data_IF_793055216146
#
_entry.id   IF_793055216146
#
_cell.length_a   1.000
_cell.length_b   1.000
_cell.length_c   1.000
_cell.angle_alpha   90.00
_cell.angle_beta   90.00
_cell.angle_gamma   90.00
#
_symmetry.space_group_name_H-M   'P 1'
#
loop_
_entity.id
_entity.type
_entity.pdbx_description
1 polymer ?
#
# COMPACT_ATOMS: atom_id res chain seq x y z
N UNK A 1 -4.92 -2.81 -16.40
CA UNK A 1 -3.55 -2.00 -15.61
C UNK A 1 -3.78 -1.46 -14.64
N UNK A 2 -2.54 -1.45 -13.56
CA UNK A 2 -2.68 -0.79 -12.41
C UNK A 2 -1.49 -0.40 -11.89
N UNK A 3 -1.15 1.16 -11.46
CA UNK A 3 0.16 1.40 -11.42
C UNK A 3 0.22 1.78 -9.63
N UNK A 4 1.30 2.14 -9.51
CA UNK A 4 1.76 2.50 -7.76
C UNK A 4 2.09 4.00 -7.68
N UNK A 5 1.77 4.42 -7.00
CA UNK A 5 2.10 5.78 -7.25
C UNK A 5 2.99 5.91 -6.32
N UNK A 6 3.97 7.10 -6.38
CA UNK A 6 4.57 8.14 -7.87
C UNK A 6 4.25 7.12 -8.93
N UNK A 7 3.36 7.00 -10.05
CA UNK A 7 3.99 5.77 -11.23
C UNK A 7 5.40 5.95 -11.66
N UNK A 8 5.83 7.01 -11.97
CA UNK A 8 7.52 6.86 -12.64
C UNK A 8 8.10 6.65 -11.93
N UNK A 9 8.60 6.00 -10.33
CA UNK A 9 9.43 5.92 -9.84
C UNK A 9 9.11 4.22 -9.23
N UNK A 10 7.85 3.96 -9.12
CA UNK A 10 7.56 2.92 -9.11
C UNK A 10 7.53 1.45 -9.68
N UNK A 11 8.34 0.54 -9.86
CA UNK A 11 8.57 -0.35 -11.08
C UNK A 11 7.78 -1.37 -11.15
N UNK A 12 7.04 -1.53 -10.24
CA UNK A 12 5.90 -2.71 -10.43
C UNK A 12 4.98 -2.08 -10.88
N UNK A 13 4.01 -2.63 -12.08
CA UNK A 13 3.07 -2.48 -12.77
C UNK A 13 1.96 -3.66 -12.60
N UNK A 14 0.89 -3.95 -12.11
CA UNK A 14 0.03 -5.31 -12.55
C UNK A 14 -0.79 -5.42 -13.45
N UNK A 15 -0.74 -6.34 -14.38
CA UNK A 15 -1.93 -6.49 -15.06
C UNK A 15 -2.90 -7.41 -14.65
N UNK A 16 -4.55 -6.90 -15.10
CA UNK A 16 -5.40 -7.69 -14.18
C UNK A 16 -6.42 -7.89 -15.25
N UNK A 17 -6.18 -9.07 -16.06
CA UNK A 17 -7.35 -9.59 -17.63
C UNK A 17 -8.68 -9.51 -16.42
N UNK A 18 -9.43 -8.48 -17.34
CA UNK A 18 -11.16 -9.16 -17.37
C UNK A 18 -11.41 -10.19 -17.91
N UNK A 19 -13.14 -10.70 -17.98
CA UNK A 19 -12.84 -12.15 -18.86
C UNK A 19 -13.35 -11.98 -20.23
N UNK A 20 -13.28 -10.73 -20.42
CA UNK A 20 -12.98 -10.25 -21.75
C UNK A 20 -12.44 -9.36 -22.49
N UNK A 21 -11.41 -9.72 -21.91
CA UNK A 21 -9.87 -8.86 -22.07
C UNK A 21 -9.22 -9.56 -23.03
N UNK A 22 -9.03 -9.60 -24.49
CA UNK A 22 -8.27 -9.94 -25.93
C UNK A 22 -6.51 -10.45 -24.87
N UNK A 23 -6.40 -11.18 -25.33
CA UNK A 23 -4.82 -12.10 -25.25
C UNK A 23 -3.66 -10.67 -25.50
N UNK A 24 -3.93 -10.40 -26.78
CA UNK A 24 -3.12 -10.12 -27.61
C UNK A 24 -2.88 -8.74 -27.12
N UNK A 25 -3.89 -8.06 -26.55
CA UNK A 25 -3.98 -6.51 -25.49
C UNK A 25 -2.65 -6.85 -24.55
N UNK A 26 -2.99 -8.22 -23.75
CA UNK A 26 -2.18 -7.76 -22.74
C UNK A 26 -0.68 -8.54 -22.99
N UNK A 27 -0.26 -8.87 -24.04
CA UNK A 27 1.26 -9.28 -24.98
C UNK A 27 2.09 -7.45 -25.35
N UNK A 28 0.89 -7.09 -25.58
CA UNK A 28 1.62 -5.70 -26.25
C UNK A 28 1.58 -4.86 -24.73
N UNK A 29 0.68 -4.42 -23.80
CA UNK A 29 0.78 -4.20 -22.44
C UNK A 29 1.89 -4.39 -21.80
N UNK A 30 2.35 -6.04 -21.79
CA UNK A 30 3.50 -6.19 -20.89
C UNK A 30 4.82 -5.92 -21.70
N UNK A 31 4.71 -5.76 -23.20
CA UNK A 31 5.95 -5.36 -23.74
C UNK A 31 6.26 -3.98 -23.44
N UNK A 32 5.19 -3.13 -23.79
CA UNK A 32 5.64 -1.79 -23.69
C UNK A 32 5.92 -1.29 -21.93
N UNK A 33 5.16 -2.33 -21.23
CA UNK A 33 5.54 -1.53 -19.71
C UNK A 33 6.98 -2.11 -19.57
N UNK A 34 7.77 -3.35 -19.80
CA UNK A 34 8.93 -3.88 -19.85
C UNK A 34 9.84 -3.36 -20.18
N UNK A 35 9.77 -3.49 -22.28
CA UNK A 35 10.38 -2.68 -22.84
C UNK A 35 10.51 -1.18 -22.90
N UNK A 36 9.58 -1.09 -23.28
CA UNK A 36 9.61 1.20 -22.71
C UNK A 36 9.75 1.50 -21.81
N UNK A 37 8.66 1.27 -20.47
CA UNK A 37 8.55 2.13 -19.18
C UNK A 37 9.67 1.29 -18.32
N UNK A 38 10.82 0.13 -18.41
CA UNK A 38 11.48 -0.54 -17.66
C UNK A 38 10.64 -0.90 -16.18
N UNK A 39 9.19 -1.56 -16.52
CA UNK A 39 8.81 -2.12 -15.31
C UNK A 39 8.32 -3.57 -15.35
N UNK A 40 8.68 -3.71 -14.01
CA UNK A 40 8.76 -5.23 -13.77
C UNK A 40 7.08 -5.25 -13.51
N UNK A 41 6.37 -6.37 -14.70
CA UNK A 41 4.90 -6.83 -14.44
C UNK A 41 4.51 -8.03 -13.88
N UNK A 42 3.93 -8.28 -13.10
CA UNK A 42 2.62 -9.40 -12.58
C UNK A 42 1.82 -9.34 -13.00
N UNK A 43 0.85 -10.64 -13.31
CA UNK A 43 -0.31 -10.89 -13.63
C UNK A 43 -1.13 -10.87 -12.18
N UNK A 44 -2.07 -10.15 -11.93
CA UNK A 44 -2.95 -10.65 -10.95
C UNK A 44 -4.53 -10.51 -11.60
N UNK A 45 -5.33 -11.45 -10.41
CA UNK A 45 -6.51 -11.70 -10.79
C UNK A 45 -7.40 -10.39 -10.45
N UNK A 46 -8.32 -10.46 -10.80
CA UNK A 46 -9.49 -9.19 -10.80
C UNK A 46 -10.43 -9.66 -9.46
N UNK A 47 -9.73 -9.05 -8.26
CA UNK A 47 -9.71 -9.45 -7.06
C UNK A 47 -10.06 -7.92 -6.09
N UNK A 48 -9.91 -8.03 -5.42
CA UNK A 48 -10.18 -6.36 -4.74
C UNK A 48 -8.98 -6.61 -4.04
N UNK A 49 -8.34 -4.94 -4.31
CA UNK A 49 -6.75 -4.80 -4.41
C UNK A 49 -5.93 -5.42 -4.76
N UNK A 50 -6.17 -6.36 -5.52
CA UNK A 50 -5.15 -7.26 -6.38
C UNK A 50 -3.97 -7.78 -5.51
N UNK A 51 -2.53 -7.56 -6.07
CA UNK A 51 -1.76 -8.08 -5.25
C UNK A 51 -0.99 -7.21 -4.41
N UNK A 52 -0.81 -6.15 -5.25
CA UNK A 52 0.35 -5.22 -4.66
C UNK A 52 0.07 -4.73 -3.42
N UNK A 53 -1.59 -3.86 -3.59
CA UNK A 53 -1.77 -3.63 -2.32
C UNK A 53 -2.48 -4.18 -1.35
N UNK A 54 -3.02 -5.32 -1.27
CA UNK A 54 -3.57 -6.53 -0.60
C UNK A 54 -2.12 -6.61 0.52
N UNK A 55 -1.01 -7.52 -0.75
CA UNK A 55 0.17 -7.72 0.23
C UNK A 55 0.86 -6.15 1.20
N UNK A 56 0.88 -4.87 0.67
CA UNK A 56 1.00 -3.54 1.48
C UNK A 56 0.79 -3.55 2.65
N UNK A 57 -0.91 -3.50 2.57
CA UNK A 57 -2.11 -2.93 3.64
C UNK A 57 -1.69 -3.93 4.71
N UNK A 58 -1.18 -5.70 3.87
CA UNK A 58 -1.23 -6.41 5.43
C UNK A 58 -0.54 -6.03 5.87
N UNK A 59 1.19 -5.86 5.58
CA UNK A 59 2.23 -5.93 5.51
C UNK A 59 1.91 -4.47 6.54
N UNK A 60 1.56 -3.08 6.43
CA UNK A 60 1.41 -2.11 7.16
C UNK A 60 0.77 -2.03 8.31
N UNK A 61 -0.55 -3.33 8.46
CA UNK A 61 -1.54 -3.33 9.68
C UNK A 61 -0.96 -4.13 10.56
N UNK A 62 0.02 -5.67 9.63
CA UNK A 62 0.65 -6.33 11.10
C UNK A 62 1.76 -5.68 11.65
N UNK A 63 2.64 -4.54 10.56
CA UNK A 63 3.34 -3.95 11.54
C UNK A 63 2.75 -2.89 12.92
N UNK A 64 1.74 -2.48 12.59
CA UNK A 64 1.34 -1.67 13.50
C UNK A 64 0.46 -2.19 14.94
N UNK A 65 0.07 -3.45 14.32
CA UNK A 65 -0.43 -4.49 15.43
C UNK A 65 0.67 -5.11 16.26
N UNK A 66 2.02 -5.22 15.83
CA UNK A 66 3.11 -5.32 16.70
C UNK A 66 4.14 -4.09 17.07
N UNK A 67 3.59 -3.24 16.65
CA UNK A 67 3.96 -1.59 17.42
C UNK A 67 3.34 -1.28 18.67
N UNK A 68 1.74 -1.72 18.49
CA UNK A 68 1.04 -1.50 19.65
C UNK A 68 1.36 -2.81 20.94
N UNK A 69 1.56 -4.17 20.32
CA UNK A 69 1.71 -4.76 21.29
C UNK A 69 2.87 -4.44 22.32
N UNK A 70 4.33 -4.50 21.47
CA UNK A 70 5.48 -3.70 21.63
C UNK A 70 5.73 -2.60 22.76
N UNK A 71 4.47 -1.93 22.29
CA UNK A 71 4.87 -0.69 22.89
C UNK A 71 5.91 0.42 22.27
N UNK A 72 6.19 0.43 21.24
CA UNK A 72 7.23 0.93 20.25
C UNK A 72 6.79 2.16 19.61
N UNK A 73 7.80 3.10 19.68
CA UNK A 73 7.36 4.36 18.56
C UNK A 73 7.40 4.07 17.35
N UNK A 74 6.38 4.99 16.79
CA UNK A 74 6.62 5.26 15.07
C UNK A 74 7.77 5.18 14.47
N UNK A 75 8.75 6.01 14.87
CA UNK A 75 10.33 6.25 14.32
C UNK A 75 11.03 5.17 14.88
N UNK A 76 10.73 4.58 15.97
CA UNK A 76 11.61 3.43 16.23
C UNK A 76 11.65 1.91 15.53
N UNK A 77 10.49 2.07 14.82
CA UNK A 77 9.58 1.04 14.05
C UNK A 77 10.19 1.49 12.51
N UNK A 78 9.88 2.38 12.17
CA UNK A 78 10.66 2.51 10.75
C UNK A 78 12.12 2.72 11.08
N UNK A 79 12.65 2.70 11.95
CA UNK A 79 14.10 2.68 11.84
C UNK A 79 14.49 0.87 12.05
N UNK A 80 13.63 0.30 12.42
CA UNK A 80 13.80 -0.96 12.37
C UNK A 80 13.15 -2.09 11.08
N UNK A 81 11.94 -1.23 9.78
CA UNK A 81 11.25 -1.64 9.21
C UNK A 81 12.02 -1.36 7.75
N UNK A 82 12.75 -0.54 7.74
CA UNK A 82 13.47 -0.07 6.61
C UNK A 82 14.92 -0.61 5.82
N UNK A 83 15.90 0.31 5.81
CA UNK A 83 17.20 -0.37 5.08
C UNK A 83 17.48 -1.44 5.70
N UNK A 84 17.43 -1.57 7.17
CA UNK A 84 18.10 -2.80 7.50
C UNK A 84 17.44 -4.33 7.29
N UNK A 85 16.21 -4.21 6.76
CA UNK A 85 15.09 -5.48 6.36
C UNK A 85 15.60 -5.15 4.62
N UNK A 86 16.42 -4.47 4.09
CA UNK A 86 15.71 -4.06 2.64
C UNK A 86 14.92 -3.48 2.00
N UNK A 87 14.11 -2.85 3.01
CA UNK A 87 13.06 -2.21 2.74
C UNK A 87 13.67 -0.51 2.18
N UNK A 88 12.67 0.27 1.50
CA UNK A 88 12.98 1.73 1.13
C UNK A 88 13.12 2.51 2.65
N UNK A 89 14.45 3.92 2.47
CA UNK A 89 14.26 4.56 3.50
C UNK A 89 12.80 5.33 4.65
N UNK A 90 11.84 4.87 3.50
CA UNK A 90 10.28 5.44 3.73
C UNK A 90 9.84 4.18 5.19
N UNK A 91 10.37 3.13 4.87
CA UNK A 91 10.09 2.42 5.79
C UNK A 91 8.50 1.73 6.06
N UNK A 92 7.85 2.12 6.98
CA UNK A 92 6.46 1.78 7.30
C UNK A 92 5.43 2.73 7.45
N UNK A 93 6.21 3.68 8.49
CA UNK A 93 4.75 4.73 8.72
C UNK A 93 5.15 5.94 7.90
N UNK A 94 6.34 6.22 7.45
CA UNK A 94 6.83 7.35 6.39
C UNK A 94 6.22 6.55 4.92
N UNK A 95 6.31 5.39 4.57
CA UNK A 95 5.52 4.69 3.83
C UNK A 95 3.91 5.27 3.93
N UNK A 96 3.43 5.23 4.93
CA UNK A 96 1.77 5.24 4.88
C UNK A 96 1.19 7.00 4.86
N UNK A 97 2.03 7.87 5.29
CA UNK A 97 2.55 9.34 4.88
C UNK A 97 3.01 9.64 3.57
N UNK A 98 3.32 9.06 2.68
CA UNK A 98 3.78 9.11 1.43
C UNK A 98 2.32 8.79 0.75
N UNK A 99 1.74 6.92 0.64
CA UNK A 99 0.36 7.21 0.28
C UNK A 99 -0.38 7.92 0.46
N UNK A 100 -0.47 8.56 1.89
CA UNK A 100 -1.70 9.31 2.31
C UNK A 100 -2.73 8.65 2.93
N UNK A 101 -2.93 8.91 4.24
CA UNK A 101 -3.71 8.22 5.33
C UNK A 101 -5.05 7.93 4.94
N UNK A 102 -5.59 8.97 3.82
CA UNK A 102 -7.15 8.73 3.80
C UNK A 102 -6.88 7.67 3.02
N UNK A 103 -6.07 7.69 1.98
CA UNK A 103 -5.90 6.53 0.95
C UNK A 103 -5.70 4.83 1.60
N UNK A 104 -4.96 4.93 2.67
CA UNK A 104 -5.10 4.04 3.30
C UNK A 104 -5.76 3.49 4.17
N UNK A 105 -6.73 4.48 4.39
CA UNK A 105 -8.12 4.35 5.23
C UNK A 105 -9.04 3.63 4.71
N UNK A 106 -9.01 3.86 3.29
CA UNK A 106 -9.92 3.61 2.04
C UNK A 106 -10.05 2.20 1.53
N UNK A 107 -8.22 1.47 1.09
CA UNK A 107 -8.06 0.56 0.81
C UNK A 107 -8.09 -0.37 1.96
N UNK A 108 -7.88 -0.11 3.10
CA UNK A 108 -8.03 -0.62 4.43
C UNK A 108 -9.90 -1.44 4.56
N UNK A 109 -10.52 -0.35 4.36
CA UNK A 109 -11.82 -0.23 4.32
C UNK A 109 -12.49 -1.54 3.72
N UNK A 110 -12.01 -1.42 2.20
CA UNK A 110 -12.57 -1.93 0.83
C UNK A 110 -11.75 -3.61 1.43
N UNK A 111 -10.57 -4.06 1.76
CA UNK A 111 -10.50 -4.94 2.41
C UNK A 111 -11.44 -5.61 3.39
N UNK A 112 -11.81 -5.15 4.63
CA UNK A 112 -12.54 -5.44 5.83
C UNK A 112 -13.92 -5.54 4.89
N UNK A 113 -14.48 -4.49 3.71
CA UNK A 113 -16.07 -5.09 3.59
C UNK A 113 -15.95 -6.15 2.61
N UNK A 114 -14.81 -5.95 1.51
CA UNK A 114 -14.92 -7.10 0.42
C UNK A 114 -14.29 -8.59 0.58
N UNK A 115 -13.84 -8.99 1.48
CA UNK A 115 -12.41 -10.07 1.75
C UNK A 115 -12.72 -10.71 2.95
N UNK A 116 -14.40 -10.96 3.53
CA UNK A 116 -14.70 -12.12 4.69
C UNK A 116 -14.57 -13.05 4.99
N UNK A 117 -13.63 -13.63 3.77
CA UNK A 117 -13.49 -15.28 4.04
C UNK A 117 -11.69 -15.20 4.06
N UNK A 118 -11.12 -13.69 4.01
CA UNK A 118 -9.82 -13.80 4.37
C UNK A 118 -8.83 -14.30 5.81
N UNK A 119 -8.09 -14.90 6.12
CA UNK A 119 -7.81 -15.39 7.19
C UNK A 119 -7.21 -14.31 7.96
N UNK A 120 -6.88 -13.50 7.56
CA UNK A 120 -6.47 -11.93 8.05
C UNK A 120 -7.46 -11.37 8.40
N UNK A 121 -8.93 -11.57 8.07
CA UNK A 121 -10.27 -10.33 7.69
C UNK A 121 -10.12 -9.68 9.21
N UNK A 122 -10.20 -9.97 10.75
CA UNK A 122 -10.41 -9.87 11.85
C UNK A 122 -9.48 -8.71 12.36
N UNK A 123 -8.48 -8.45 11.03
CA UNK A 123 -7.11 -7.26 11.47
C UNK A 123 -7.43 -6.23 10.36
N UNK A 124 -7.91 -6.30 9.32
CA UNK A 124 -8.30 -5.13 8.31
C UNK A 124 -9.34 -4.19 9.29
N UNK A 125 -9.04 -3.26 10.06
CA UNK A 125 -9.10 -2.25 10.91
C UNK A 125 -8.39 -1.18 10.81
N UNK A 126 -8.90 -0.29 10.48
CA UNK A 126 -8.19 1.14 10.65
C UNK A 126 -8.17 1.74 12.36
N UNK A 127 -6.57 1.65 12.77
CA UNK A 127 -6.51 2.48 14.21
C UNK A 127 -7.14 3.71 14.23
N UNK A 128 -7.41 3.45 15.54
CA UNK A 128 -8.38 4.99 16.09
C UNK A 128 -7.49 5.77 15.76
N UNK A 129 -5.99 6.05 15.88
CA UNK A 129 -5.58 7.20 15.71
C UNK A 129 -5.08 8.08 14.39
N UNK A 130 -5.74 6.87 13.31
CA UNK A 130 -5.35 6.94 11.99
C UNK A 130 -7.01 7.70 11.79
N UNK A 131 -8.05 7.12 11.92
CA UNK A 131 -8.95 8.42 11.84
C UNK A 131 -9.30 9.51 12.41
N UNK A 132 -8.27 9.55 13.64
CA UNK A 132 -8.39 11.04 14.27
C UNK A 132 -7.39 12.01 13.49
N UNK A 133 -6.29 11.26 12.87
CA UNK A 133 -5.28 12.12 12.23
C UNK A 133 -6.06 12.72 10.91
N UNK A 134 -6.68 12.09 10.06
CA UNK A 134 -7.76 12.37 9.23
C UNK A 134 -8.67 13.24 9.40
N UNK A 135 -9.36 13.13 10.79
CA UNK A 135 -10.09 14.04 10.86
C UNK A 135 -9.60 16.02 11.27
N UNK A 136 -8.34 15.75 11.36
CA UNK A 136 -7.54 16.79 11.99
C UNK A 136 -7.06 17.44 10.15
N UNK A 137 -7.16 16.45 9.10
CA UNK A 137 -6.17 17.34 7.80
C UNK A 137 -4.96 16.69 7.92
N UNK A 138 -4.53 16.11 8.41
CA UNK A 138 -3.42 15.41 8.69
C UNK A 138 -3.49 14.12 7.83
N UNK A 139 -3.22 14.40 6.02
CA UNK A 139 -3.47 13.17 5.48
C UNK A 139 -2.14 12.82 4.88
N UNK A 140 -0.92 13.11 5.71
CA UNK A 140 0.39 12.71 4.88
C UNK A 140 1.33 13.64 4.56
N UNK A 141 1.96 13.56 3.98
CA UNK A 141 3.03 14.23 2.95
C UNK A 141 2.55 15.07 1.82
N UNK A 142 0.99 14.68 1.30
CA UNK A 142 0.18 15.49 0.26
C UNK A 142 -0.07 17.04 0.91
N UNK A 143 -0.48 16.79 2.50
CA UNK A 143 -0.89 18.00 3.40
C UNK A 143 0.16 18.18 4.31
N UNK A 144 1.19 18.20 4.38
CA UNK A 144 2.45 18.69 5.05
C UNK A 144 2.52 18.12 6.54
N UNK A 145 1.54 17.68 6.21
CA UNK A 145 1.43 16.78 8.61
C UNK A 145 0.64 15.38 7.67
N UNK A 146 1.17 14.58 8.41
CA UNK A 146 0.38 12.64 8.82
C UNK A 146 1.13 12.35 10.08
N UNK A 147 1.30 10.77 10.49
CA UNK A 147 1.84 10.18 11.39
C UNK A 147 3.02 11.56 11.41
N UNK A 148 4.22 11.92 10.82
CA UNK A 148 4.97 12.65 10.60
C UNK A 148 4.71 13.90 10.18
N UNK A 149 5.63 14.85 10.67
CA UNK A 149 5.41 16.97 10.56
C UNK A 149 6.70 17.14 10.26
N UNK A 150 7.04 17.85 8.96
CA UNK A 150 8.05 18.18 8.64
C UNK A 150 8.12 19.74 9.58
N UNK A 151 9.55 20.07 10.53
CA UNK A 151 9.47 20.55 11.46
C UNK A 151 10.08 21.95 10.47
#
# INVERSE_FOLDING_TARGET
>A
MHFFNPPRYMHLAELIPANTTDPAVLEGLETFLTTTLGKGVVYAKDTPNFIGNRIGVFSILATIHHTHAFKLGFDEVDGLTGPLVGRPKSATFRTSDVVGLDTMAHVIKTMGDTLPDDPWHKYFIAPAWLGALISKGALGQKAGAGIFRKV
#
